data_IF_608453377086
#
_entry.id   IF_608453377086
#
_cell.length_a   1.000
_cell.length_b   1.000
_cell.length_c   1.000
_cell.angle_alpha   90.00
_cell.angle_beta   90.00
_cell.angle_gamma   90.00
#
_symmetry.space_group_name_H-M   'P 1'
#
loop_
_entity.id
_entity.type
_entity.pdbx_description
1 polymer ?
#
# COMPACT_ATOMS: atom_id res chain seq x y z
N UNK A 1 -4.54 0.05 -48.75
CA UNK A 1 -3.90 1.61 -48.53
C UNK A 1 -4.89 1.10 -47.00
N UNK A 2 -4.17 1.23 -45.73
CA UNK A 2 -2.44 2.13 -45.10
C UNK A 2 -2.04 1.49 -44.09
N UNK A 3 -0.47 1.25 -44.38
CA UNK A 3 0.49 0.64 -43.55
C UNK A 3 0.34 1.90 -41.87
N UNK A 4 0.15 1.53 -41.28
CA UNK A 4 0.21 1.89 -39.44
C UNK A 4 1.58 1.59 -39.09
N UNK A 5 2.45 2.48 -38.55
CA UNK A 5 3.99 2.48 -38.06
C UNK A 5 3.79 2.39 -36.64
N UNK A 6 4.38 1.76 -35.87
CA UNK A 6 4.67 1.72 -34.75
C UNK A 6 6.17 1.78 -34.45
N UNK A 7 6.51 3.03 -34.46
CA UNK A 7 7.59 3.76 -34.10
C UNK A 7 7.86 5.18 -33.94
N UNK A 8 7.44 5.59 -32.55
CA UNK A 8 8.20 6.75 -32.34
C UNK A 8 7.51 6.95 -31.24
N UNK A 9 8.30 6.64 -29.64
CA UNK A 9 7.74 7.70 -28.50
C UNK A 9 9.44 7.67 -27.24
N UNK A 10 10.50 8.16 -28.28
CA UNK A 10 11.92 7.86 -27.80
C UNK A 10 12.44 9.34 -28.34
N UNK A 11 11.84 10.73 -28.61
CA UNK A 11 12.11 11.70 -29.17
C UNK A 11 11.10 12.64 -29.21
N UNK A 12 11.51 12.85 -27.80
CA UNK A 12 11.04 13.86 -26.85
C UNK A 12 11.28 14.76 -25.53
N UNK A 13 12.75 14.36 -25.55
CA UNK A 13 13.38 15.42 -24.18
C UNK A 13 14.36 15.94 -24.34
N UNK A 14 14.60 17.00 -26.23
CA UNK A 14 16.22 17.37 -26.28
C UNK A 14 15.27 19.01 -26.59
N UNK A 15 15.06 19.93 -25.41
CA UNK A 15 14.99 20.92 -25.89
C UNK A 15 14.42 22.00 -24.87
N UNK A 16 15.64 22.94 -24.37
CA UNK A 16 15.59 24.23 -24.06
C UNK A 16 15.59 24.76 -22.46
N UNK A 17 16.46 24.45 -22.05
CA UNK A 17 16.86 25.24 -20.59
C UNK A 17 17.37 26.36 -21.17
N UNK A 18 16.32 27.56 -21.62
CA UNK A 18 17.66 28.82 -21.76
C UNK A 18 17.87 29.36 -20.04
N UNK A 19 19.02 29.29 -20.04
CA UNK A 19 19.71 30.09 -18.84
C UNK A 19 19.54 31.84 -19.18
N UNK A 20 18.53 32.58 -18.53
CA UNK A 20 18.96 33.65 -18.42
C UNK A 20 19.94 34.24 -17.13
N UNK A 21 21.10 34.71 -18.30
CA UNK A 21 21.82 35.38 -17.45
C UNK A 21 21.00 37.15 -17.77
N UNK A 22 20.85 37.36 -16.55
CA UNK A 22 20.16 38.95 -16.36
C UNK A 22 21.54 39.68 -15.52
N UNK A 23 22.62 40.22 -16.64
CA UNK A 23 23.72 40.77 -16.04
C UNK A 23 23.19 42.78 -15.54
N UNK A 24 23.26 42.54 -14.74
CA UNK A 24 23.08 43.82 -13.87
C UNK A 24 24.09 44.17 -12.58
N UNK A 25 25.10 44.83 -13.08
CA UNK A 25 25.98 45.41 -12.62
C UNK A 25 25.68 46.74 -11.61
N UNK A 26 25.15 46.76 -10.59
CA UNK A 26 24.90 47.85 -9.16
C UNK A 26 26.21 47.52 -8.43
N UNK A 27 27.26 48.46 -8.46
CA UNK A 27 27.98 48.94 -7.28
C UNK A 27 27.23 50.02 -6.56
N UNK A 28 26.55 49.51 -4.93
CA UNK A 28 26.37 50.66 -4.34
C UNK A 28 27.42 50.16 -3.11
N UNK A 29 28.54 51.20 -3.31
CA UNK A 29 29.24 50.96 -1.57
C UNK A 29 28.25 51.63 -0.33
N UNK A 30 28.34 50.75 0.27
CA UNK A 30 27.95 51.14 1.69
C UNK A 30 28.93 51.49 2.41
N UNK A 31 28.93 53.10 3.04
CA UNK A 31 29.75 53.44 3.86
C UNK A 31 29.13 53.35 5.00
N UNK A 32 29.33 52.73 5.71
CA UNK A 32 28.76 53.10 7.47
C UNK A 32 29.76 53.85 8.27
N UNK A 33 29.02 54.92 8.54
CA UNK A 33 29.06 55.97 9.97
C UNK A 33 28.94 55.02 10.61
N UNK A 34 29.88 54.92 11.74
CA UNK A 34 30.21 54.69 13.17
C UNK A 34 29.54 55.46 14.11
N UNK A 35 28.57 55.67 13.93
CA UNK A 35 28.54 56.77 15.75
C UNK A 35 28.01 55.87 16.65
N UNK A 36 29.18 55.45 17.66
CA UNK A 36 29.10 55.18 19.11
C UNK A 36 28.97 56.23 19.89
N UNK A 37 27.74 56.49 20.39
CA UNK A 37 28.06 57.23 21.90
C UNK A 37 28.22 55.71 22.93
N UNK A 38 29.24 55.63 23.59
CA UNK A 38 29.47 54.67 24.62
C UNK A 38 28.40 55.21 25.88
N UNK A 39 27.80 54.70 26.42
CA UNK A 39 26.85 54.74 27.55
C UNK A 39 27.86 53.64 28.70
N UNK A 40 28.61 53.79 29.35
CA UNK A 40 29.16 52.73 30.58
C UNK A 40 27.86 52.66 31.29
N UNK A 41 27.49 51.73 31.13
CA UNK A 41 26.72 50.89 32.84
C UNK A 41 27.52 50.36 33.26
N UNK A 42 27.84 50.82 34.55
CA UNK A 42 28.33 49.72 35.42
C UNK A 42 27.95 48.52 36.23
N UNK A 43 27.97 47.18 35.92
CA UNK A 43 27.94 45.69 36.05
C UNK A 43 27.69 45.99 37.86
N UNK A 44 26.40 45.95 38.12
CA UNK A 44 26.02 45.29 39.98
C UNK A 44 25.81 43.83 39.53
N UNK A 45 26.43 43.03 40.24
CA UNK A 45 26.06 41.80 40.59
C UNK A 45 24.51 41.16 41.03
N UNK A 46 23.91 41.23 40.38
CA UNK A 46 22.65 40.47 40.83
C UNK A 46 22.76 39.10 41.63
N UNK A 47 23.00 38.74 42.88
CA UNK A 47 22.78 37.76 43.48
C UNK A 47 21.65 36.98 44.56
N UNK A 48 20.95 36.45 43.53
CA UNK A 48 19.63 35.81 43.72
C UNK A 48 19.37 34.74 43.08
N UNK A 49 19.32 33.77 43.73
CA UNK A 49 18.76 31.98 42.80
C UNK A 49 17.91 32.16 42.73
N UNK A 50 17.12 32.12 41.46
CA UNK A 50 15.44 31.52 41.98
C UNK A 50 15.39 30.00 42.45
N UNK A 51 14.20 30.10 43.89
CA UNK A 51 13.41 29.29 44.40
C UNK A 51 12.72 28.16 43.62
N UNK A 52 13.47 27.20 43.40
CA UNK A 52 12.59 26.29 43.10
C UNK A 52 11.61 25.57 44.20
N UNK A 53 10.23 25.53 43.49
CA UNK A 53 9.47 25.12 44.45
C UNK A 53 9.36 23.73 43.60
N UNK A 54 9.74 22.48 45.08
CA UNK A 54 9.29 21.15 44.66
C UNK A 54 7.59 21.13 44.91
N UNK A 55 6.94 20.27 43.92
CA UNK A 55 5.80 19.53 44.34
C UNK A 55 5.72 19.19 45.22
N UNK A 56 5.10 19.14 46.36
CA UNK A 56 4.58 18.16 47.31
C UNK A 56 4.04 17.23 47.14
N UNK A 57 4.96 15.62 47.58
CA UNK A 57 4.27 14.10 47.19
C UNK A 57 4.42 14.00 48.45
N UNK A 58 2.89 13.99 49.37
CA UNK A 58 2.48 13.62 50.09
C UNK A 58 1.58 12.03 49.49
N UNK A 59 2.63 11.32 50.22
CA UNK A 59 2.38 9.87 49.49
C UNK A 59 3.58 8.55 49.65
N UNK A 60 3.43 7.83 50.76
CA UNK A 60 4.38 6.99 51.11
C UNK A 60 4.95 6.55 50.08
N UNK A 61 6.45 6.91 49.79
CA UNK A 61 7.23 6.21 48.82
C UNK A 61 7.78 4.63 49.83
N UNK A 62 7.47 3.67 49.46
CA UNK A 62 8.01 2.31 49.80
C UNK A 62 9.51 2.68 50.06
N UNK A 63 9.84 2.29 51.38
CA UNK A 63 11.47 1.75 51.02
C UNK A 63 11.99 0.42 50.49
N UNK A 64 13.04 0.88 49.64
CA UNK A 64 13.83 -0.01 48.81
C UNK A 64 14.56 -0.01 49.74
N UNK A 65 14.74 -1.53 50.58
CA UNK A 65 16.33 -1.93 51.40
C UNK A 65 16.82 -2.46 50.51
N UNK A 66 18.23 -1.38 50.73
CA UNK A 66 19.58 -1.59 49.55
C UNK A 66 20.66 -2.47 50.43
N UNK A 67 21.19 -3.76 50.05
CA UNK A 67 21.98 -4.91 50.89
C UNK A 67 23.24 -4.26 50.90
N UNK A 68 24.31 -3.89 52.12
CA UNK A 68 25.26 -3.72 52.57
C UNK A 68 26.53 -4.27 51.69
N UNK A 69 26.60 -4.96 50.74
CA UNK A 69 27.45 -6.03 50.74
C UNK A 69 28.34 -4.97 49.63
N UNK A 70 29.37 -4.26 49.97
CA UNK A 70 30.56 -3.63 49.48
C UNK A 70 31.48 -4.33 49.73
N UNK A 71 32.27 -5.48 48.82
CA UNK A 71 33.53 -5.77 48.52
C UNK A 71 34.38 -4.65 47.56
N UNK A 72 35.80 -4.69 48.27
CA UNK A 72 36.24 -3.70 47.20
C UNK A 72 37.09 -4.32 45.68
N UNK A 73 36.59 -4.00 44.65
CA UNK A 73 36.73 -4.89 43.50
C UNK A 73 37.97 -4.26 43.23
N UNK A 74 39.12 -4.03 42.97
CA UNK A 74 40.17 -3.68 42.25
C UNK A 74 40.46 -4.08 40.90
N UNK A 75 40.29 -2.71 39.98
CA UNK A 75 39.91 -2.73 38.61
C UNK A 75 41.12 -2.95 38.24
N UNK A 76 41.35 -3.74 37.40
CA UNK A 76 42.67 -4.06 36.45
C UNK A 76 43.03 -2.52 35.45
N UNK A 77 43.86 -2.31 35.54
CA UNK A 77 44.38 -0.84 34.42
C UNK A 77 44.57 -1.69 33.31
N UNK A 78 44.11 -3.26 32.66
CA UNK A 78 43.75 -3.38 31.15
C UNK A 78 42.48 -3.55 31.27
N UNK A 79 42.55 -3.29 30.23
CA UNK A 79 41.22 -3.44 28.96
C UNK A 79 41.03 -5.70 28.72
N UNK A 80 40.08 -5.84 29.51
CA UNK A 80 39.84 -7.42 28.96
C UNK A 80 39.49 -7.59 28.04
N UNK A 81 40.23 -7.39 26.86
CA UNK A 81 40.08 -7.68 25.68
C UNK A 81 39.17 -8.97 25.50
N UNK A 82 37.46 -8.96 25.52
CA UNK A 82 37.12 -10.29 25.26
C UNK A 82 37.54 -10.82 24.27
N UNK A 83 38.09 -12.41 24.36
CA UNK A 83 37.88 -13.05 22.91
C UNK A 83 36.68 -12.84 22.00
N UNK A 84 37.10 -12.66 21.15
CA UNK A 84 35.92 -12.42 19.82
C UNK A 84 34.74 -13.19 20.04
N UNK A 85 33.62 -13.33 20.89
CA UNK A 85 32.72 -13.95 21.03
C UNK A 85 32.33 -13.39 20.02
N UNK A 86 32.61 -14.57 18.98
CA UNK A 86 31.92 -13.87 17.50
C UNK A 86 30.76 -14.01 17.99
N UNK A 87 30.06 -12.70 17.53
CA UNK A 87 28.84 -12.35 16.95
C UNK A 87 28.37 -13.54 16.10
N UNK A 88 27.48 -14.56 16.21
CA UNK A 88 27.10 -15.64 14.71
C UNK A 88 26.82 -15.22 13.80
N UNK A 89 27.77 -14.42 13.40
CA UNK A 89 28.20 -13.94 11.84
C UNK A 89 28.02 -15.21 10.97
N UNK A 90 27.82 -16.51 11.28
CA UNK A 90 27.67 -17.57 10.25
C UNK A 90 26.00 -17.22 10.42
N UNK A 91 25.10 -16.67 9.83
CA UNK A 91 23.63 -16.79 9.55
C UNK A 91 23.41 -18.46 8.92
N UNK A 92 23.28 -19.13 10.05
CA UNK A 92 22.68 -20.60 9.83
C UNK A 92 21.70 -19.96 8.55
N UNK A 93 21.65 -20.03 7.15
CA UNK A 93 21.20 -20.01 6.26
C UNK A 93 20.37 -21.35 6.25
N UNK A 94 18.75 -21.62 6.97
CA UNK A 94 18.39 -22.74 6.56
C UNK A 94 18.41 -23.40 5.09
N UNK A 95 18.72 -24.40 5.38
CA UNK A 95 19.21 -25.24 3.78
C UNK A 95 17.61 -25.77 3.39
N UNK A 96 16.65 -25.29 4.13
CA UNK A 96 15.27 -26.10 3.73
C UNK A 96 14.84 -24.77 2.83
N UNK A 97 14.64 -25.32 1.71
CA UNK A 97 14.63 -24.75 0.43
C UNK A 97 12.42 -24.31 -0.01
N UNK A 98 12.00 -25.08 1.34
CA UNK A 98 10.77 -24.78 1.04
C UNK A 98 9.82 -24.74 3.00
N UNK A 99 8.48 -24.75 2.51
CA UNK A 99 7.78 -25.15 3.95
C UNK A 99 6.18 -25.41 3.71
N UNK A 100 5.75 -26.44 5.03
CA UNK A 100 4.36 -26.91 4.50
C UNK A 100 4.02 -26.39 6.03
N UNK A 101 2.77 -25.74 6.08
CA UNK A 101 1.78 -25.28 7.33
C UNK A 101 0.31 -25.80 6.90
N UNK A 102 0.14 -26.38 7.70
CA UNK A 102 -1.34 -27.21 7.19
C UNK A 102 -2.20 -27.11 9.36
N UNK A 103 -3.76 -26.51 8.78
CA UNK A 103 -4.18 -26.19 9.87
C UNK A 103 -5.80 -27.03 9.42
N UNK A 104 -6.35 -27.76 10.60
CA UNK A 104 -7.70 -27.99 10.80
C UNK A 104 -8.40 -27.71 12.13
N UNK A 105 -9.66 -26.69 12.17
CA UNK A 105 -10.62 -26.56 13.05
C UNK A 105 -11.70 -27.01 13.34
N UNK A 106 -12.39 -26.43 14.11
CA UNK A 106 -14.10 -26.50 14.33
C UNK A 106 -14.86 -26.27 12.78
N UNK A 107 -15.88 -26.32 12.62
CA UNK A 107 -16.58 -26.16 11.36
C UNK A 107 -15.84 -27.10 10.06
N UNK A 108 -15.27 -28.21 9.98
CA UNK A 108 -14.86 -28.56 9.18
C UNK A 108 -13.83 -27.13 8.40
N UNK A 109 -12.94 -26.47 8.95
CA UNK A 109 -12.20 -25.71 8.21
C UNK A 109 -11.03 -26.20 8.57
N UNK A 110 -10.17 -25.77 7.42
CA UNK A 110 -9.00 -26.48 6.58
C UNK A 110 -8.38 -25.08 6.09
N UNK A 111 -6.79 -25.04 6.33
CA UNK A 111 -5.95 -24.47 6.14
C UNK A 111 -4.86 -24.90 5.74
N UNK A 112 -3.90 -24.84 4.52
CA UNK A 112 -2.85 -25.30 4.18
C UNK A 112 -2.47 -24.13 3.17
N UNK A 113 -0.58 -24.13 3.79
CA UNK A 113 0.04 -23.23 2.93
C UNK A 113 1.26 -24.23 2.95
N UNK A 114 2.00 -23.57 1.55
CA UNK A 114 2.94 -24.79 0.99
C UNK A 114 3.35 -23.43 0.18
N UNK A 115 5.34 -23.75 0.06
CA UNK A 115 6.00 -23.17 -0.34
C UNK A 115 7.36 -23.82 -0.83
N UNK A 116 7.76 -23.84 -1.84
CA UNK A 116 8.65 -24.45 -2.20
C UNK A 116 10.06 -23.77 -3.33
N UNK A 117 11.46 -23.40 -2.97
CA UNK A 117 12.06 -22.75 -3.79
C UNK A 117 12.88 -24.13 -5.27
N UNK A 118 12.04 -23.81 -6.06
CA UNK A 118 12.67 -24.86 -6.74
C UNK A 118 14.70 -24.53 -7.79
N UNK A 119 14.61 -23.36 -7.59
CA UNK A 119 16.54 -22.84 -7.75
C UNK A 119 16.44 -21.99 -6.77
N UNK A 120 17.76 -22.06 -5.99
CA UNK A 120 18.01 -21.16 -5.16
C UNK A 120 19.01 -20.53 -5.01
N UNK A 121 20.18 -19.98 -6.15
CA UNK A 121 21.00 -19.54 -6.22
C UNK A 121 21.60 -17.81 -5.65
N UNK A 122 22.09 -17.54 -5.46
CA UNK A 122 22.84 -15.92 -5.46
C UNK A 122 22.47 -15.32 -7.00
N UNK A 123 22.36 -15.93 -8.23
CA UNK A 123 21.75 -15.26 -9.55
C UNK A 123 20.45 -15.58 -10.11
N UNK A 124 20.05 -16.73 -9.73
CA UNK A 124 18.76 -17.25 -9.71
C UNK A 124 17.68 -18.31 -8.77
N UNK A 125 16.31 -17.46 -8.86
CA UNK A 125 15.90 -17.77 -8.03
C UNK A 125 14.31 -18.41 -8.50
N UNK A 126 13.69 -19.51 -8.32
CA UNK A 126 12.69 -20.27 -8.96
C UNK A 126 11.73 -20.18 -7.81
N UNK A 127 10.45 -19.61 -7.26
CA UNK A 127 9.76 -20.24 -6.49
C UNK A 127 8.13 -21.12 -6.98
N UNK A 128 7.72 -21.89 -6.16
CA UNK A 128 6.59 -21.87 -6.11
C UNK A 128 5.79 -22.15 -4.92
N UNK A 129 4.22 -22.33 -4.99
CA UNK A 129 3.61 -21.83 -3.32
C UNK A 129 2.26 -21.98 -3.88
N UNK A 130 1.50 -22.38 -3.29
CA UNK A 130 0.15 -23.03 -2.60
C UNK A 130 -0.28 -22.42 -1.67
N UNK A 131 -1.76 -21.73 -1.22
CA UNK A 131 -2.68 -21.45 -0.38
C UNK A 131 -3.95 -22.20 -0.67
N UNK A 132 -4.68 -22.50 0.19
CA UNK A 132 -5.79 -23.16 0.59
C UNK A 132 -6.53 -23.02 1.31
N UNK A 133 -7.63 -22.31 1.70
CA UNK A 133 -8.27 -22.36 2.64
C UNK A 133 -9.74 -22.93 2.52
N UNK A 134 -10.17 -23.35 3.58
CA UNK A 134 -11.67 -23.96 3.24
C UNK A 134 -12.70 -24.03 4.32
N UNK A 135 -13.71 -23.79 4.31
CA UNK A 135 -15.22 -24.30 5.94
C UNK A 135 -16.13 -24.66 4.85
N UNK A 136 -16.55 -25.88 5.28
CA UNK A 136 -17.52 -26.54 5.05
C UNK A 136 -18.80 -26.37 5.99
N UNK A 137 -18.85 -26.26 7.13
CA UNK A 137 -19.86 -26.36 8.17
C UNK A 137 -19.82 -25.23 9.48
N UNK A 138 -19.64 -24.38 9.07
CA UNK A 138 -19.33 -22.92 9.58
C UNK A 138 -21.02 -22.21 9.50
N UNK A 139 -21.42 -22.05 10.42
CA UNK A 139 -22.89 -21.46 10.79
C UNK A 139 -23.05 -19.98 10.71
N UNK A 140 -24.15 -19.59 9.79
CA UNK A 140 -24.69 -18.01 9.85
C UNK A 140 -24.53 -17.69 10.89
N UNK A 141 -23.89 -16.24 11.41
CA UNK A 141 -23.78 -15.56 12.21
C UNK A 141 -24.95 -14.44 12.36
N UNK A 142 -25.78 -14.43 11.14
CA UNK A 142 -26.21 -13.26 10.95
C UNK A 142 -27.50 -13.04 11.76
N UNK A 143 -27.79 -11.73 12.54
CA UNK A 143 -28.92 -11.61 12.93
C UNK A 143 -30.64 -11.51 12.28
N UNK A 144 -29.71 -11.12 10.94
CA UNK A 144 -31.15 -11.25 10.08
C UNK A 144 -31.85 -12.59 9.67
N UNK A 145 -31.08 -13.53 10.07
CA UNK A 145 -32.20 -14.63 9.70
C UNK A 145 -32.58 -15.52 11.17
N UNK A 146 -33.39 -14.57 11.77
CA UNK A 146 -33.91 -15.24 12.67
C UNK A 146 -34.60 -16.40 13.44
N UNK A 147 -34.76 -17.89 12.05
CA UNK A 147 -34.77 -18.90 12.53
C UNK A 147 -33.73 -19.41 11.75
N UNK A 148 -33.12 -20.11 12.96
CA UNK A 148 -31.77 -21.17 12.80
C UNK A 148 -32.49 -22.40 11.73
N UNK A 149 -33.49 -22.61 11.07
CA UNK A 149 -33.64 -23.79 10.58
C UNK A 149 -33.70 -23.56 9.12
N UNK A 150 -33.52 -21.94 8.45
CA UNK A 150 -33.65 -21.62 7.31
C UNK A 150 -31.83 -20.96 7.09
N UNK A 151 -31.09 -21.02 7.93
CA UNK A 151 -29.16 -20.76 8.12
C UNK A 151 -28.51 -21.86 6.84
N UNK A 152 -28.45 -21.09 5.84
CA UNK A 152 -27.55 -21.87 5.40
C UNK A 152 -26.16 -22.16 5.97
N UNK A 153 -25.33 -23.28 5.93
CA UNK A 153 -23.99 -23.58 6.31
C UNK A 153 -23.13 -23.42 4.94
N UNK A 154 -22.31 -21.95 5.67
CA UNK A 154 -20.96 -21.51 5.15
C UNK A 154 -20.27 -22.48 4.60
N UNK A 155 -19.74 -22.36 3.34
CA UNK A 155 -19.11 -23.03 2.51
C UNK A 155 -18.26 -22.23 1.53
N UNK A 156 -17.44 -22.58 1.56
CA UNK A 156 -16.16 -22.12 0.44
C UNK A 156 -14.94 -22.91 0.13
N UNK A 157 -14.13 -22.69 -0.76
CA UNK A 157 -12.84 -23.44 -1.30
C UNK A 157 -12.25 -22.39 -1.86
N UNK A 158 -10.99 -22.02 -1.22
CA UNK A 158 -10.58 -20.82 -1.89
C UNK A 158 -8.88 -21.36 -1.96
N UNK A 159 -8.74 -21.16 -2.95
CA UNK A 159 -7.13 -21.83 -3.24
C UNK A 159 -6.55 -20.84 -4.14
N UNK A 160 -5.42 -20.75 -4.27
CA UNK A 160 -4.08 -19.86 -4.74
C UNK A 160 -2.83 -20.72 -5.32
N UNK A 161 -2.64 -20.77 -6.28
CA UNK A 161 -1.26 -21.12 -6.43
C UNK A 161 -0.55 -19.76 -7.47
N UNK A 162 0.81 -20.00 -7.27
CA UNK A 162 1.75 -19.04 -7.70
C UNK A 162 3.00 -19.18 -8.11
N UNK A 163 3.83 -18.94 -8.87
CA UNK A 163 5.43 -19.21 -9.35
C UNK A 163 5.87 -17.57 -9.39
N UNK A 164 7.23 -17.90 -9.15
CA UNK A 164 7.81 -16.40 -9.21
C UNK A 164 9.10 -16.71 -9.40
N UNK A 165 9.98 -16.28 -10.32
CA UNK A 165 11.36 -15.99 -10.35
C UNK A 165 11.61 -14.77 -10.73
N UNK A 166 13.11 -14.84 -10.35
CA UNK A 166 14.25 -13.82 -10.30
C UNK A 166 15.45 -14.27 -10.64
N UNK A 167 16.11 -13.31 -12.10
CA UNK A 167 17.48 -13.43 -12.60
C UNK A 167 17.92 -11.94 -12.14
N UNK A 168 19.55 -12.50 -11.50
CA UNK A 168 20.18 -10.94 -11.51
C UNK A 168 21.30 -11.42 -12.66
N UNK A 169 21.38 -10.50 -13.47
CA UNK A 169 22.27 -10.65 -14.87
C UNK A 169 23.51 -9.64 -14.59
N UNK A 170 23.92 -9.42 -13.56
CA UNK A 170 24.77 -8.24 -13.20
C UNK A 170 24.46 -7.10 -13.59
N UNK A 171 23.57 -6.68 -15.10
CA UNK A 171 23.72 -5.34 -15.15
C UNK A 171 22.61 -5.31 -14.63
N UNK A 172 20.88 -5.64 -13.87
CA UNK A 172 20.24 -5.95 -13.37
C UNK A 172 19.07 -7.42 -12.72
N UNK A 173 18.18 -6.79 -12.87
CA UNK A 173 17.49 -7.96 -11.90
C UNK A 173 16.13 -8.18 -12.82
N UNK A 174 15.85 -9.33 -13.49
CA UNK A 174 14.19 -9.17 -14.02
C UNK A 174 13.79 -10.43 -13.14
N UNK A 175 12.51 -9.50 -13.35
CA UNK A 175 11.59 -10.56 -11.75
C UNK A 175 10.33 -11.00 -12.85
N UNK A 176 10.15 -12.51 -12.80
CA UNK A 176 8.65 -12.82 -13.23
C UNK A 176 7.68 -13.12 -12.13
N UNK A 177 6.58 -13.21 -12.38
CA UNK A 177 5.54 -14.15 -11.79
C UNK A 177 4.31 -14.03 -11.65
N UNK A 178 3.41 -15.50 -11.96
CA UNK A 178 2.35 -15.53 -12.17
C UNK A 178 2.08 -16.34 -10.98
N UNK A 179 -0.20 -15.91 -10.54
CA UNK A 179 -0.84 -16.93 -9.68
C UNK A 179 -1.98 -16.74 -10.59
N UNK A 180 -2.69 -18.14 -10.20
CA UNK A 180 -3.77 -17.95 -10.83
C UNK A 180 -4.92 -18.54 -9.08
N UNK A 181 -5.93 -17.79 -8.88
CA UNK A 181 -6.68 -17.80 -7.78
C UNK A 181 -8.35 -18.33 -8.31
N UNK A 182 -8.77 -19.48 -7.68
CA UNK A 182 -10.08 -20.01 -7.80
C UNK A 182 -10.79 -19.85 -6.01
N UNK A 183 -11.74 -19.75 -6.04
CA UNK A 183 -12.67 -19.56 -5.21
C UNK A 183 -14.32 -20.28 -5.36
N UNK A 184 -14.50 -21.69 -4.67
CA UNK A 184 -15.59 -21.97 -4.60
C UNK A 184 -16.88 -22.00 -3.72
N UNK A 185 -17.64 -20.57 -3.45
CA UNK A 185 -18.20 -20.43 -2.46
C UNK A 185 -20.04 -20.67 -2.15
N UNK A 186 -20.77 -20.71 -1.67
CA UNK A 186 -21.96 -20.91 -1.73
C UNK A 186 -22.58 -19.01 -0.88
N UNK A 187 -23.67 -18.58 -1.04
CA UNK A 187 -24.17 -17.67 -0.55
C UNK A 187 -25.30 -17.98 0.90
N UNK A 188 -24.61 -17.80 2.01
CA UNK A 188 -25.09 -18.65 3.13
C UNK A 188 -25.79 -17.89 4.12
N UNK A 189 -25.65 -15.86 3.55
CA UNK A 189 -26.22 -15.14 4.58
C UNK A 189 -28.17 -14.99 4.07
N UNK A 190 -28.57 -15.36 3.28
CA UNK A 190 -29.69 -15.80 3.26
C UNK A 190 -30.62 -14.56 2.23
N UNK A 191 -29.89 -14.41 1.14
CA UNK A 191 -30.83 -13.79 -0.14
C UNK A 191 -31.36 -14.39 -1.31
N UNK A 192 -33.00 -14.20 -0.45
CA UNK A 192 -34.20 -13.90 -1.47
C UNK A 192 -34.13 -13.67 -2.76
N UNK A 193 -34.64 -14.40 -3.44
CA UNK A 193 -34.81 -13.95 -5.03
C UNK A 193 -35.86 -12.77 -4.94
N UNK A 194 -35.99 -11.86 -4.38
CA UNK A 194 -37.37 -10.44 -4.43
C UNK A 194 -36.70 -9.17 -4.41
N UNK A 195 -35.34 -9.65 -4.08
CA UNK A 195 -34.75 -7.89 -3.95
C UNK A 195 -34.47 -7.30 -5.58
N UNK A 196 -35.47 -6.19 -5.83
CA UNK A 196 -35.62 -5.11 -6.63
C UNK A 196 -34.71 -4.20 -6.63
N UNK A 197 -33.58 -4.07 -7.89
CA UNK A 197 -32.61 -3.58 -8.00
C UNK A 197 -33.31 -2.02 -8.26
N UNK A 198 -33.34 -0.85 -7.28
CA UNK A 198 -33.26 0.53 -8.00
C UNK A 198 -32.55 0.77 -8.56
N UNK A 199 -32.57 1.30 -9.58
CA UNK A 199 -31.41 1.90 -10.64
C UNK A 199 -31.70 3.56 -10.06
N UNK A 200 -30.29 3.72 -9.41
CA UNK A 200 -29.58 4.99 -8.89
C UNK A 200 -29.57 6.11 -10.50
N UNK A 201 -29.83 5.71 -11.71
CA UNK A 201 -30.14 6.92 -12.67
C UNK A 201 -31.14 6.58 -13.47
N UNK A 202 -32.77 6.96 -13.50
CA UNK A 202 -32.72 8.11 -14.10
C UNK A 202 -33.71 9.47 -13.19
N UNK A 203 -33.84 10.32 -13.00
CA UNK A 203 -34.91 11.09 -12.76
C UNK A 203 -36.25 10.96 -13.17
N UNK A 204 -36.50 10.39 -13.99
CA UNK A 204 -37.48 10.04 -14.86
C UNK A 204 -38.29 9.02 -14.13
N UNK A 205 -39.62 9.06 -13.88
CA UNK A 205 -40.32 7.83 -13.39
C UNK A 205 -40.76 7.23 -14.24
N UNK A 206 -40.13 6.45 -14.75
CA UNK A 206 -40.56 5.44 -16.23
C UNK A 206 -41.46 3.81 -15.02
N UNK A 207 -42.70 4.49 -15.60
CA UNK A 207 -43.83 3.40 -14.34
C UNK A 207 -43.96 2.18 -14.96
N UNK A 208 -42.76 1.56 -15.15
CA UNK A 208 -42.40 -0.21 -15.11
C UNK A 208 -41.35 -0.49 -14.56
N UNK A 209 -41.82 -0.98 -12.83
CA UNK A 209 -40.16 -1.29 -12.45
C UNK A 209 -40.05 -2.91 -12.90
N UNK A 210 -39.41 -3.16 -13.91
CA UNK A 210 -39.00 -4.82 -14.15
C UNK A 210 -38.28 -4.99 -13.45
N UNK A 211 -38.96 -5.64 -11.73
CA UNK A 211 -38.35 -6.38 -11.08
C UNK A 211 -36.77 -7.32 -11.60
N UNK A 212 -35.50 -6.78 -11.41
CA UNK A 212 -34.64 -7.72 -11.67
C UNK A 212 -34.42 -8.81 -10.86
N UNK A 213 -35.27 -9.81 -11.42
CA UNK A 213 -35.20 -11.10 -10.31
C UNK A 213 -33.79 -12.01 -10.50
N UNK A 214 -33.18 -12.30 -9.61
CA UNK A 214 -31.90 -13.41 -10.23
C UNK A 214 -32.28 -14.39 -10.51
N UNK A 215 -31.61 -14.98 -11.00
CA UNK A 215 -32.29 -16.36 -11.87
C UNK A 215 -31.53 -17.38 -10.83
N UNK A 216 -30.75 -17.15 -10.24
CA UNK A 216 -30.32 -18.28 -9.44
C UNK A 216 -31.52 -17.96 -7.65
N UNK A 217 -30.99 -19.22 -7.56
CA UNK A 217 -31.25 -19.22 -5.76
C UNK A 217 -30.39 -19.36 -4.72
N UNK A 218 -29.31 -18.67 -4.61
CA UNK A 218 -28.47 -18.00 -4.03
C UNK A 218 -28.32 -18.92 -2.77
N UNK A 219 -29.07 -19.05 -1.90
CA UNK A 219 -29.11 -20.47 -0.86
C UNK A 219 -29.02 -21.60 -1.27
N UNK A 220 -29.25 -21.81 -2.35
CA UNK A 220 -28.78 -23.54 -2.98
C UNK A 220 -27.85 -23.50 -3.96
N UNK A 221 -27.48 -22.43 -4.71
CA UNK A 221 -26.32 -21.89 -5.69
C UNK A 221 -25.18 -21.58 -5.38
N UNK A 222 -24.31 -22.31 -5.79
CA UNK A 222 -22.66 -21.97 -5.89
C UNK A 222 -22.59 -20.98 -6.60
N UNK A 223 -20.76 -20.21 -6.82
CA UNK A 223 -20.61 -19.34 -7.04
C UNK A 223 -19.13 -19.81 -7.12
N UNK A 224 -18.49 -19.56 -8.65
CA UNK A 224 -17.30 -19.57 -8.46
C UNK A 224 -16.50 -18.03 -9.25
N UNK A 225 -15.91 -17.57 -8.39
CA UNK A 225 -14.79 -16.94 -8.55
C UNK A 225 -13.07 -17.23 -8.73
N UNK A 226 -12.94 -16.54 -10.31
CA UNK A 226 -11.73 -17.05 -11.17
C UNK A 226 -10.56 -16.15 -11.36
N UNK A 227 -9.37 -15.59 -10.85
CA UNK A 227 -8.63 -14.39 -11.30
C UNK A 227 -7.50 -15.20 -11.41
N UNK A 228 -6.60 -14.38 -12.47
CA UNK A 228 -5.45 -14.62 -12.96
C UNK A 228 -4.55 -13.48 -12.84
N UNK A 229 -2.95 -13.50 -12.22
CA UNK A 229 -2.42 -12.06 -12.53
C UNK A 229 -0.91 -12.89 -13.17
N UNK A 230 -0.33 -12.09 -13.83
CA UNK A 230 1.08 -12.22 -14.75
C UNK A 230 1.84 -10.55 -14.54
N UNK A 231 2.62 -11.25 -13.59
CA UNK A 231 3.91 -9.56 -13.35
C UNK A 231 5.18 -10.34 -14.07
N UNK A 232 5.63 -8.84 -14.35
CA UNK A 232 7.49 -8.56 -15.30
C UNK A 232 8.00 -7.34 -14.61
N UNK A 233 9.25 -7.82 -14.34
CA UNK A 233 9.65 -6.38 -13.71
C UNK A 233 11.19 -6.40 -14.31
N UNK A 234 11.75 -5.56 -14.29
CA UNK A 234 12.96 -4.96 -14.41
C UNK A 234 13.78 -3.95 -13.32
N UNK A 235 15.01 -4.09 -12.64
CA UNK A 235 15.23 -3.41 -12.25
C UNK A 235 16.48 -3.34 -12.35
N UNK A 236 17.28 -1.94 -12.33
CA UNK A 236 18.67 -1.70 -12.67
C UNK A 236 19.36 -0.24 -12.40
N UNK A 237 20.72 0.02 -12.67
CA UNK A 237 21.26 1.22 -11.99
C UNK A 237 22.45 1.10 -12.98
N UNK A 238 22.53 2.53 -13.59
CA UNK A 238 23.60 2.97 -14.30
C UNK A 238 24.26 4.11 -13.38
N UNK A 239 25.58 4.60 -14.72
CA UNK A 239 26.25 5.66 -13.96
C UNK A 239 25.87 7.24 -14.22
N UNK A 240 25.17 8.05 -13.78
CA UNK A 240 24.88 9.14 -15.08
C UNK A 240 26.05 10.15 -14.37
N UNK A 241 26.57 10.86 -15.41
CA UNK A 241 27.84 11.47 -14.67
C UNK A 241 28.76 10.69 -13.50
N UNK A 242 28.74 11.09 -12.55
CA UNK A 242 29.94 10.58 -10.82
C UNK A 242 28.39 9.95 -10.08
N UNK A 243 27.27 9.97 -10.69
CA UNK A 243 26.11 9.23 -9.48
C UNK A 243 25.05 7.95 -10.49
N UNK A 244 25.44 7.45 -9.39
CA UNK A 244 23.99 6.43 -9.98
C UNK A 244 22.36 6.74 -10.18
N UNK A 245 21.96 6.40 -11.34
CA UNK A 245 20.75 6.59 -11.64
C UNK A 245 19.97 4.99 -11.45
N UNK A 246 19.14 5.21 -10.14
CA UNK A 246 18.35 4.09 -10.77
C UNK A 246 17.21 3.78 -10.87
N UNK A 247 16.45 3.15 -11.78
CA UNK A 247 15.37 2.82 -12.60
C UNK A 247 14.81 1.38 -12.55
N UNK A 248 13.04 1.45 -12.62
CA UNK A 248 12.81 0.31 -12.53
C UNK A 248 11.39 0.40 -13.70
N UNK A 249 11.04 -0.73 -14.08
CA UNK A 249 10.07 -0.90 -15.26
C UNK A 249 9.27 -1.85 -15.08
N UNK A 250 7.62 -1.86 -14.81
CA UNK A 250 7.21 -3.22 -14.08
C UNK A 250 5.84 -3.33 -15.14
N UNK A 251 5.63 -4.05 -15.49
CA UNK A 251 4.11 -5.22 -16.31
C UNK A 251 3.40 -5.70 -15.62
N UNK A 252 2.30 -5.26 -15.31
CA UNK A 252 1.03 -6.29 -15.04
C UNK A 252 -0.19 -6.49 -15.22
N UNK A 253 -0.66 -7.59 -15.60
CA UNK A 253 -1.57 -7.73 -16.57
C UNK A 253 -2.25 -8.84 -15.73
N UNK A 254 -4.19 -8.48 -15.41
CA UNK A 254 -4.63 -9.42 -14.78
C UNK A 254 -5.95 -9.38 -15.36
N UNK A 255 -6.65 -10.81 -15.04
CA UNK A 255 -8.13 -11.12 -15.45
C UNK A 255 -8.54 -11.45 -14.61
N UNK A 256 -10.09 -11.58 -14.12
CA UNK A 256 -10.88 -11.74 -13.38
C UNK A 256 -12.30 -12.13 -13.43
N UNK A 257 -12.83 -12.81 -13.06
CA UNK A 257 -14.26 -13.37 -13.55
C UNK A 257 -14.65 -13.96 -12.43
N UNK A 258 -16.33 -13.84 -12.46
CA UNK A 258 -17.71 -14.49 -11.87
C UNK A 258 -18.17 -15.42 -12.56
N UNK A 259 -18.68 -16.50 -12.61
CA UNK A 259 -19.33 -17.88 -13.51
C UNK A 259 -20.64 -17.09 -13.55
N UNK A 260 -21.13 -17.26 -12.23
CA UNK A 260 -22.62 -16.68 -12.68
C UNK A 260 -22.95 -15.07 -12.34
N UNK A 261 -23.42 -14.65 -13.16
CA UNK A 261 -24.47 -13.26 -13.21
C UNK A 261 -25.39 -13.04 -12.10
N UNK A 262 -25.27 -12.28 -11.68
CA UNK A 262 -26.68 -11.40 -10.96
C UNK A 262 -28.15 -11.51 -11.69
N UNK A 263 -28.14 -11.36 -13.05
CA UNK A 263 -29.08 -11.28 -14.19
C UNK A 263 -29.18 -12.05 -15.04
N UNK A 264 -30.40 -12.37 -15.00
CA UNK A 264 -31.29 -13.90 -16.27
C UNK A 264 -30.74 -12.71 -17.73
N UNK A 265 -30.08 -11.39 -18.04
CA UNK A 265 -29.98 -10.74 -19.39
C UNK A 265 -28.05 -11.37 -20.09
N UNK A 266 -27.39 -11.94 -18.22
CA UNK A 266 -26.11 -11.96 -18.98
C UNK A 266 -26.00 -13.32 -19.20
N UNK A 267 -24.90 -14.07 -19.88
CA UNK A 267 -24.75 -15.63 -19.60
C UNK A 267 -23.48 -16.05 -19.00
N UNK A 268 -22.59 -15.03 -18.41
CA UNK A 268 -21.61 -15.43 -17.18
C UNK A 268 -22.02 -14.10 -16.76
N UNK A 269 -20.95 -14.06 -15.41
CA UNK A 269 -20.95 -12.81 -14.64
C UNK A 269 -19.85 -11.96 -15.07
N UNK A 270 -20.20 -10.71 -14.40
CA UNK A 270 -18.81 -9.54 -14.55
C UNK A 270 -17.32 -10.45 -15.06
N UNK A 271 -16.61 -10.05 -15.78
CA UNK A 271 -15.13 -10.00 -15.79
C UNK A 271 -14.30 -8.92 -16.75
N UNK A 272 -13.25 -8.93 -15.80
CA UNK A 272 -12.04 -7.68 -15.97
C UNK A 272 -11.22 -8.01 -16.69
N UNK A 273 -10.54 -7.49 -17.25
CA UNK A 273 -8.89 -7.01 -17.96
C UNK A 273 -8.23 -5.81 -17.57
N UNK A 274 -7.41 -6.33 -16.66
CA UNK A 274 -6.99 -5.12 -16.22
C UNK A 274 -4.95 -4.22 -17.08
N UNK A 275 -4.58 -3.91 -17.00
CA UNK A 275 -3.02 -3.87 -16.99
C UNK A 275 -1.95 -2.46 -16.04
N UNK A 276 -1.38 -2.85 -15.41
CA UNK A 276 -0.44 -2.02 -15.48
C UNK A 276 0.74 -1.79 -15.77
N UNK A 277 1.31 0.01 -16.02
CA UNK A 277 2.71 -0.20 -16.29
C UNK A 277 3.32 0.72 -15.32
N UNK A 278 4.55 0.44 -14.64
CA UNK A 278 5.07 1.37 -14.07
C UNK A 278 6.72 1.12 -14.21
N UNK A 279 6.78 3.29 -14.07
CA UNK A 279 8.09 3.37 -14.79
C UNK A 279 8.51 4.08 -13.26
N UNK A 280 9.89 3.35 -12.92
CA UNK A 280 10.02 4.77 -11.98
C UNK A 280 12.22 4.61 -12.15
N UNK A 281 12.58 6.18 -11.67
CA UNK A 281 13.57 6.76 -12.21
C UNK A 281 14.17 7.20 -10.49
N UNK A 282 15.41 6.72 -9.85
CA UNK A 282 16.15 7.63 -8.48
C UNK A 282 16.84 8.21 -8.91
N UNK A 283 17.78 9.46 -9.24
CA UNK A 283 18.80 9.84 -9.46
C UNK A 283 19.50 10.59 -8.03
N UNK A 284 20.56 10.10 -7.52
CA UNK A 284 20.84 11.20 -6.28
C UNK A 284 22.04 11.94 -7.09
N UNK A 285 21.34 13.41 -6.60
CA UNK A 285 22.14 14.70 -6.87
C UNK A 285 23.31 15.12 -6.06
N UNK A 286 23.49 14.57 -4.62
CA UNK A 286 24.51 14.60 -3.88
C UNK A 286 24.32 13.60 -3.01
N UNK A 287 25.17 13.32 -1.99
CA UNK A 287 25.76 12.45 -0.82
C UNK A 287 23.91 12.63 -0.13
N UNK A 288 23.61 14.22 0.01
CA UNK A 288 22.66 14.33 0.91
C UNK A 288 21.08 14.47 -0.09
N UNK A 289 21.15 14.57 -1.28
CA UNK A 289 19.82 14.72 -1.97
C UNK A 289 19.82 13.59 -3.16
N UNK A 290 18.62 13.40 -3.48
CA UNK A 290 17.92 12.60 -4.16
C UNK A 290 16.32 12.97 -4.60
N UNK A 291 16.77 12.85 -5.90
CA UNK A 291 15.43 13.27 -6.81
C UNK A 291 14.86 11.86 -7.62
N UNK A 292 13.34 11.78 -7.81
CA UNK A 292 12.95 10.44 -7.95
C UNK A 292 11.59 10.98 -8.43
N UNK A 293 11.38 10.32 -10.14
CA UNK A 293 10.19 10.42 -10.57
C UNK A 293 9.67 8.70 -10.56
N UNK A 294 8.44 8.68 -10.04
CA UNK A 294 7.35 7.73 -10.57
C UNK A 294 6.30 7.93 -11.45
N UNK A 295 5.96 7.01 -12.18
CA UNK A 295 5.23 7.04 -12.88
C UNK A 295 4.36 5.95 -12.81
N UNK A 296 2.92 5.94 -13.15
CA UNK A 296 1.57 4.17 -12.69
C UNK A 296 1.19 4.93 -14.09
N UNK A 297 0.85 4.18 -15.09
CA UNK A 297 -0.17 4.02 -15.87
C UNK A 297 -1.13 2.37 -15.16
N UNK A 298 -2.47 2.98 -15.14
CA UNK A 298 -3.20 2.07 -15.07
C UNK A 298 -4.29 2.15 -16.13
N UNK A 299 -4.96 0.62 -16.55
CA UNK A 299 -6.00 0.42 -17.35
C UNK A 299 -6.83 -0.67 -17.24
N UNK A 300 -8.12 -0.42 -17.52
CA UNK A 300 -9.13 -1.52 -16.50
C UNK A 300 -10.20 -1.88 -17.82
N UNK A 301 -10.73 -3.08 -18.21
CA UNK A 301 -11.95 -3.37 -19.16
C UNK A 301 -12.69 -3.69 -18.14
N UNK A 302 -14.02 -3.78 -18.17
CA UNK A 302 -15.06 -5.08 -17.63
C UNK A 302 -16.29 -5.21 -18.98
N UNK A 303 -16.18 -6.77 -18.94
CA UNK A 303 -17.39 -6.91 -19.91
C UNK A 303 -18.33 -7.62 -19.04
N UNK A 304 -19.55 -7.60 -19.98
CA UNK A 304 -20.50 -9.27 -19.91
C UNK A 304 -21.18 -9.79 -20.77
N UNK A 305 -21.34 -10.96 -21.20
CA UNK A 305 -21.57 -11.15 -22.28
C UNK A 305 -23.60 -11.23 -22.26
N UNK A 306 -24.42 -10.89 -22.88
CA UNK A 306 -25.61 -10.71 -22.94
C UNK A 306 -25.90 -12.36 -23.31
N UNK A 307 -27.05 -12.78 -22.91
CA UNK A 307 -27.52 -14.14 -23.56
C UNK A 307 -28.37 -14.14 -24.94
N UNK A 308 -28.81 -12.98 -25.17
CA UNK A 308 -29.14 -12.42 -26.68
C UNK A 308 -27.75 -12.65 -28.01
N UNK A 309 -26.61 -12.91 -27.32
CA UNK A 309 -25.48 -12.92 -28.13
C UNK A 309 -24.63 -11.71 -28.20
N UNK A 310 -24.95 -10.58 -27.64
CA UNK A 310 -24.17 -9.49 -28.28
C UNK A 310 -23.22 -9.20 -26.27
N UNK A 311 -22.30 -8.79 -27.31
CA UNK A 311 -21.34 -8.10 -26.01
C UNK A 311 -21.81 -6.60 -25.70
N UNK A 312 -21.73 -6.55 -24.38
CA UNK A 312 -21.85 -4.88 -23.48
C UNK A 312 -20.77 -4.55 -22.87
N UNK A 313 -19.83 -3.61 -23.25
CA UNK A 313 -19.23 -3.10 -22.35
C UNK A 313 -20.25 -2.69 -21.25
N UNK A 314 -19.85 -3.07 -19.67
CA UNK A 314 -20.74 -2.85 -18.72
C UNK A 314 -20.58 -1.31 -18.35
N UNK A 315 -19.54 -1.02 -18.91
CA UNK A 315 -19.10 0.91 -18.76
C UNK A 315 -17.82 0.70 -19.70
N UNK A 316 -17.92 2.45 -19.40
CA UNK A 316 -16.37 2.82 -20.37
C UNK A 316 -15.34 1.97 -19.74
N UNK A 317 -13.93 1.59 -20.56
CA UNK A 317 -12.86 1.48 -20.23
C UNK A 317 -12.62 2.37 -19.77
N UNK A 318 -11.40 2.83 -18.45
CA UNK A 318 -11.25 3.01 -17.21
C UNK A 318 -9.42 3.19 -17.20
N UNK A 319 -8.98 4.47 -17.24
CA UNK A 319 -7.25 4.71 -17.66
C UNK A 319 -7.49 5.56 -16.18
N UNK A 320 -5.90 5.47 -15.90
CA UNK A 320 -5.59 6.50 -14.85
C UNK A 320 -3.74 6.58 -15.13
N UNK A 321 -3.78 7.71 -15.40
CA UNK A 321 -1.86 7.82 -15.05
C UNK A 321 -1.80 8.60 -13.90
N UNK A 322 -0.66 8.30 -12.78
CA UNK A 322 -0.30 8.71 -11.64
C UNK A 322 1.43 9.28 -11.92
N UNK A 323 1.73 10.48 -11.50
CA UNK A 323 2.89 11.49 -11.39
C UNK A 323 3.34 11.35 -10.44
N UNK A 324 4.37 10.72 -9.62
CA UNK A 324 4.74 11.30 -8.02
C UNK A 324 6.31 11.33 -8.49
N UNK A 325 6.75 12.70 -8.94
CA UNK A 325 7.77 13.34 -8.28
C UNK A 325 8.10 13.27 -7.02
N UNK A 326 9.44 13.57 -6.62
CA UNK A 326 9.54 13.45 -5.59
C UNK A 326 11.30 14.02 -5.14
N UNK A 327 11.60 14.64 -4.04
CA UNK A 327 12.41 15.23 -4.08
C UNK A 327 13.01 14.87 -2.65
N UNK A 328 14.11 14.28 -2.32
CA UNK A 328 14.85 13.84 -1.03
C UNK A 328 16.21 14.38 -0.30
N UNK A 329 16.01 14.77 0.90
CA UNK A 329 17.07 15.61 1.45
C UNK A 329 17.35 14.74 3.01
N UNK A 330 18.65 14.39 2.77
CA UNK A 330 18.74 13.60 4.10
C UNK A 330 19.79 14.40 4.81
N UNK A 331 20.28 14.66 6.40
CA UNK A 331 21.15 15.16 7.18
C UNK A 331 21.23 13.91 8.40
N UNK A 332 22.34 14.24 9.00
CA UNK A 332 22.34 13.44 9.92
C UNK A 332 21.36 12.81 11.21
N UNK A 333 20.45 14.04 11.05
CA UNK A 333 19.59 13.57 12.36
C UNK A 333 18.31 13.87 11.48
N UNK A 334 18.07 14.09 10.04
CA UNK A 334 16.45 14.08 9.43
C UNK A 334 16.90 13.51 8.46
N UNK A 335 15.21 13.02 7.41
CA UNK A 335 15.21 12.86 6.71
C UNK A 335 13.62 14.00 5.85
N UNK A 336 14.00 14.29 5.13
CA UNK A 336 13.02 14.90 4.59
C UNK A 336 12.43 14.77 3.10
N UNK A 337 11.44 14.40 2.79
CA UNK A 337 10.61 13.80 1.23
C UNK A 337 9.82 14.90 1.16
N UNK A 338 9.51 15.85 0.04
CA UNK A 338 8.88 16.80 -0.17
C UNK A 338 8.37 15.70 -2.17
N UNK A 339 6.84 15.98 -2.45
CA UNK A 339 6.09 15.37 -3.34
C UNK A 339 4.72 15.59 -3.41
N UNK A 340 4.40 15.47 -4.75
CA UNK A 340 2.99 15.68 -5.05
C UNK A 340 2.82 14.20 -6.15
N UNK A 341 1.57 13.68 -5.85
CA UNK A 341 0.98 12.92 -6.91
C UNK A 341 -0.02 13.96 -7.88
N UNK A 342 0.47 13.36 -8.61
CA UNK A 342 -0.91 13.97 -10.02
C UNK A 342 -1.39 12.44 -10.37
N UNK A 343 -2.46 12.88 -10.42
CA UNK A 343 -3.71 12.30 -11.11
C UNK A 343 -4.48 12.27 -12.35
N UNK A 344 -3.73 11.71 -13.80
CA UNK A 344 -5.37 11.76 -14.49
C UNK A 344 -5.96 10.81 -14.99
N UNK A 345 -6.99 11.07 -15.01
CA UNK A 345 -8.30 9.87 -15.07
C UNK A 345 -8.92 9.94 -16.48
N UNK A 346 -9.15 9.14 -17.17
CA UNK A 346 -10.04 8.84 -18.37
C UNK A 346 -11.05 7.74 -18.20
N UNK A 347 -12.16 8.41 -18.51
CA UNK A 347 -13.05 7.66 -17.68
C UNK A 347 -14.11 7.21 -16.38
N UNK A 348 -13.09 8.44 -15.45
CA UNK A 348 -13.82 7.64 -13.81
C UNK A 348 -13.48 8.96 -13.10
N UNK A 349 -14.68 9.99 -13.57
CA UNK A 349 -14.79 11.38 -12.42
C UNK A 349 -14.06 12.58 -12.95
N UNK A 350 -13.77 13.30 -12.45
CA UNK A 350 -12.67 14.26 -12.22
C UNK A 350 -11.50 14.67 -13.30
N UNK A 351 -11.18 14.44 -14.15
CA UNK A 351 -10.19 14.48 -15.28
C UNK A 351 -8.71 14.61 -14.68
N UNK A 352 -8.64 15.51 -13.47
CA UNK A 352 -7.20 15.48 -12.84
C UNK A 352 -7.23 15.94 -11.28
N UNK A 353 -6.56 15.30 -10.52
CA UNK A 353 -6.10 15.34 -9.39
C UNK A 353 -5.04 15.37 -8.55
N UNK A 354 -4.77 16.01 -7.45
CA UNK A 354 -3.52 16.31 -6.91
C UNK A 354 -3.87 15.64 -5.54
N UNK A 355 -2.36 15.10 -4.67
CA UNK A 355 -2.28 14.58 -3.18
C UNK A 355 -0.84 15.09 -2.97
N UNK A 356 -0.75 15.07 -1.65
CA UNK A 356 0.53 15.58 -1.77
C UNK A 356 1.37 14.33 -1.05
N UNK A 357 2.83 13.88 -1.50
CA UNK A 357 3.76 12.80 -0.56
C UNK A 357 4.83 13.33 -0.08
N UNK A 358 4.93 13.74 1.01
CA UNK A 358 5.37 14.68 2.10
C UNK A 358 5.66 13.73 3.29
N UNK A 359 7.04 13.82 3.80
CA UNK A 359 7.72 12.47 4.80
C UNK A 359 8.56 13.14 5.66
N UNK A 360 8.67 13.39 6.69
CA UNK A 360 9.24 14.37 7.61
C UNK A 360 10.31 13.14 8.82
N UNK A 361 11.35 12.85 8.73
CA UNK A 361 11.84 12.26 10.22
C UNK A 361 12.72 12.78 10.73
N UNK A 362 12.88 13.05 12.15
CA UNK A 362 13.62 13.41 12.60
C UNK A 362 14.40 12.94 14.38
N UNK A 363 15.27 11.97 14.08
CA UNK A 363 16.26 11.41 15.08
C UNK A 363 16.13 13.03 15.94
N UNK A 364 15.52 12.67 17.42
CA UNK A 364 16.21 13.16 18.41
C UNK A 364 17.32 12.95 19.12
N UNK A 365 17.85 11.58 19.32
CA UNK A 365 18.55 10.85 19.98
C UNK A 365 18.44 9.55 19.38
N UNK A 366 19.54 8.55 19.06
CA UNK A 366 19.73 7.07 19.09
C UNK A 366 17.92 6.54 19.97
N UNK A 367 17.61 6.05 19.13
CA UNK A 367 16.05 5.17 19.61
C UNK A 367 14.74 6.09 19.48
N UNK A 368 15.21 7.19 19.34
CA UNK A 368 13.83 8.39 19.56
C UNK A 368 14.15 9.28 18.02
N UNK A 369 12.28 9.33 17.38
CA UNK A 369 12.44 9.65 16.59
C UNK A 369 11.29 9.97 16.01
N UNK A 370 11.24 11.64 16.24
CA UNK A 370 9.78 12.05 15.61
C UNK A 370 9.54 12.16 14.00
N UNK A 371 7.94 11.78 13.87
CA UNK A 371 7.68 11.90 12.49
C UNK A 371 6.30 12.44 11.82
N UNK A 372 6.68 13.06 10.63
CA UNK A 372 5.10 13.39 10.05
C UNK A 372 5.17 13.41 8.81
N UNK A 373 3.85 13.02 8.31
CA UNK A 373 3.80 12.65 7.58
C UNK A 373 2.12 13.19 6.44
N UNK A 374 2.24 13.91 5.07
CA UNK A 374 1.11 14.17 4.70
C UNK A 374 0.86 13.44 3.39
N UNK A 375 0.33 12.73 3.13
CA UNK A 375 0.10 11.52 1.72
C UNK A 375 -1.45 12.04 1.43
N UNK A 376 -1.44 11.08 0.39
CA UNK A 376 -2.79 10.98 -0.12
C UNK A 376 -2.72 10.17 -1.61
N UNK A 377 -3.70 9.83 -1.92
CA UNK A 377 -3.98 9.14 -3.51
C UNK A 377 -5.05 8.90 -3.80
N UNK A 378 -5.06 8.64 -5.33
CA UNK A 378 -6.58 7.64 -5.67
C UNK A 378 -5.74 6.27 -6.44
N UNK A 379 -7.14 5.33 -5.98
CA UNK A 379 -6.78 4.06 -6.48
C UNK A 379 -8.04 4.21 -7.71
N UNK A 380 -7.85 3.48 -8.49
CA UNK A 380 -8.94 2.36 -9.26
C UNK A 380 -9.26 1.52 -8.41
N UNK A 381 -10.66 1.95 -7.68
CA UNK A 381 -11.43 0.69 -6.83
C UNK A 381 -12.19 -0.52 -7.62
N UNK A 382 -13.07 -0.31 -9.26
CA UNK A 382 -13.61 -0.56 -9.71
C UNK A 382 -13.19 -2.39 -10.42
N UNK A 383 -12.29 -2.55 -9.94
CA UNK A 383 -11.81 -4.30 -10.10
C UNK A 383 -12.77 -5.57 -9.49
N UNK A 384 -13.09 -6.28 -10.17
CA UNK A 384 -13.56 -6.99 -9.72
C UNK A 384 -13.18 -7.85 -8.75
N UNK A 385 -11.35 -8.20 -8.92
CA UNK A 385 -10.82 -8.68 -7.46
C UNK A 385 -11.30 -8.20 -6.36
N UNK A 386 -11.05 -6.50 -6.32
CA UNK A 386 -11.28 -5.74 -5.05
C UNK A 386 -12.87 -5.82 -4.59
N UNK A 387 -14.05 -5.94 -5.46
CA UNK A 387 -14.87 -6.07 -5.16
C UNK A 387 -15.07 -7.43 -4.62
N UNK A 388 -14.44 -9.09 -4.85
CA UNK A 388 -14.54 -10.19 -4.15
C UNK A 388 -13.26 -9.90 -2.63
N UNK A 389 -12.26 -9.37 -2.56
CA UNK A 389 -11.67 -9.60 -1.11
C UNK A 389 -12.39 -8.49 -0.42
N UNK A 390 -13.23 -7.73 -1.13
CA UNK A 390 -13.91 -7.08 0.66
C UNK A 390 -15.33 -7.46 0.57
N UNK A 391 -15.92 -7.77 -0.35
CA UNK A 391 -17.35 -8.31 -0.05
C UNK A 391 -17.59 -9.56 -1.51
N UNK A 392 -17.12 -10.98 -0.65
CA UNK A 392 -17.27 -11.82 -1.39
C UNK A 392 -18.65 -12.76 -1.63
N UNK A 393 -19.68 -12.31 -0.79
CA UNK A 393 -20.72 -12.70 -0.90
C UNK A 393 -21.71 -11.74 -1.10
N UNK A 394 -21.05 -10.94 -1.65
CA UNK A 394 -22.59 -9.25 -2.20
C UNK A 394 -22.50 -9.46 -4.00
N UNK A 395 -23.05 -8.84 -4.36
CA UNK A 395 -23.69 -8.92 -5.56
C UNK A 395 -22.90 -8.89 -6.97
N UNK A 396 -22.06 -9.72 -7.59
CA UNK A 396 -21.09 -9.93 -8.49
C UNK A 396 -21.14 -9.06 -9.75
N UNK A 397 -22.43 -7.84 -9.79
CA UNK A 397 -22.39 -7.34 -10.58
C UNK A 397 -21.81 -5.11 -9.90
N UNK A 398 -21.86 -5.74 -8.48
CA UNK A 398 -21.74 -4.60 -7.88
C UNK A 398 -20.31 -3.78 -7.90
N UNK A 399 -19.88 -2.69 -8.16
CA UNK A 399 -18.89 -1.83 -8.50
C UNK A 399 -18.43 -0.80 -7.25
N UNK A 400 -17.27 -0.58 -6.90
CA UNK A 400 -16.86 0.73 -6.38
C UNK A 400 -15.96 1.25 -6.87
N UNK A 401 -16.43 2.90 -6.37
CA UNK A 401 -16.20 4.09 -6.99
C UNK A 401 -14.66 4.27 -6.98
N UNK A 402 -13.54 4.94 -7.95
CA UNK A 402 -12.23 5.34 -7.82
C UNK A 402 -12.12 5.94 -5.70
N UNK A 403 -11.15 5.36 -5.40
CA UNK A 403 -11.35 5.72 -3.63
C UNK A 403 -10.36 6.87 -4.07
N UNK A 404 -10.38 8.32 -3.47
CA UNK A 404 -9.44 9.41 -3.41
C UNK A 404 -9.40 9.63 -1.95
N UNK A 405 -7.94 9.65 -1.92
CA UNK A 405 -8.09 9.88 -0.29
C UNK A 405 -6.89 11.29 -0.64
N UNK A 406 -7.80 12.75 -0.55
CA UNK A 406 -6.88 14.02 -0.61
C UNK A 406 -5.98 14.45 0.08
N UNK A 407 -6.13 14.04 1.46
CA UNK A 407 -5.14 13.87 2.42
C UNK A 407 -5.22 12.63 3.23
N UNK A 408 -3.95 11.95 3.78
CA UNK A 408 -3.89 11.14 5.10
C UNK A 408 -2.66 11.76 5.90
N UNK A 409 -2.57 12.53 7.00
CA UNK A 409 -2.32 13.25 7.62
C UNK A 409 -1.49 12.78 9.15
N UNK A 410 -0.87 12.30 9.53
CA UNK A 410 0.01 11.64 10.47
C UNK A 410 1.40 12.58 11.34
N UNK A 411 1.19 12.14 12.62
CA UNK A 411 2.11 13.02 13.64
C UNK A 411 2.26 11.92 14.89
N UNK A 412 3.82 11.44 14.96
CA UNK A 412 3.94 10.73 16.09
C UNK A 412 5.20 10.44 16.37
N UNK A 413 5.61 9.36 17.17
CA UNK A 413 6.88 9.10 17.77
C UNK A 413 7.05 7.50 17.55
N UNK A 414 8.98 7.32 17.52
CA UNK A 414 8.81 6.25 17.67
C UNK A 414 10.03 5.92 18.80
N UNK A 415 9.78 5.13 19.55
CA UNK A 415 11.25 4.71 20.26
C UNK A 415 11.85 3.26 20.33
N UNK A 416 13.25 2.65 20.72
CA UNK A 416 13.65 2.03 20.70
C UNK A 416 14.45 1.68 18.63
N UNK A 417 14.80 0.44 18.56
CA UNK A 417 14.69 -0.73 19.66
C UNK A 417 15.45 -0.48 20.76
N UNK A 418 15.55 -0.81 22.31
CA UNK A 418 16.23 -0.98 23.35
C UNK A 418 16.05 -1.95 24.07
N UNK A 419 17.22 -3.12 23.65
CA UNK A 419 17.02 -4.48 24.15
C UNK A 419 16.00 -5.03 23.75
N UNK A 420 15.40 -5.15 22.35
CA UNK A 420 14.12 -5.84 21.85
C UNK A 420 12.73 -4.99 22.30
N UNK A 421 12.61 -3.72 23.14
CA UNK A 421 11.33 -3.42 23.04
C UNK A 421 11.06 -2.02 22.01
N UNK A 422 10.50 -2.14 21.01
CA UNK A 422 10.36 -0.83 20.43
C UNK A 422 8.23 -0.43 20.60
N UNK A 423 8.00 1.16 20.49
CA UNK A 423 6.87 1.55 20.93
C UNK A 423 6.94 3.00 19.62
N UNK A 424 5.45 2.66 18.99
CA UNK A 424 5.23 3.68 18.42
C UNK A 424 3.99 4.53 18.82
N UNK A 425 4.37 5.89 18.96
CA UNK A 425 2.74 6.68 19.15
C UNK A 425 2.24 7.85 17.99
N UNK A 426 1.06 8.06 17.81
CA UNK A 426 0.61 9.08 16.72
C UNK A 426 -0.66 8.77 16.49
N UNK A 427 -0.72 10.11 16.35
CA UNK A 427 -2.38 10.89 15.82
C UNK A 427 -2.26 11.19 14.41
N UNK A 428 -3.42 10.50 13.77
CA UNK A 428 -3.69 10.71 12.41
C UNK A 428 -5.29 11.55 11.88
N UNK A 429 -5.06 12.15 11.07
CA UNK A 429 -6.53 12.80 10.05
C UNK A 429 -6.14 12.17 8.83
N UNK A 430 -7.75 12.02 8.40
CA UNK A 430 -7.87 11.98 6.97
C UNK A 430 -8.72 12.22 6.50
N UNK A 431 -8.99 12.45 4.92
CA UNK A 431 -10.18 12.54 4.63
C UNK A 431 -9.90 11.53 2.91
N UNK A 432 -11.20 10.99 3.15
CA UNK A 432 -11.64 10.22 2.12
C UNK A 432 -13.01 10.27 1.54
N UNK A 433 -13.00 10.03 0.05
CA UNK A 433 -13.81 9.83 -0.52
C UNK A 433 -13.98 8.73 -1.53
N UNK A 434 -15.16 8.22 -1.56
CA UNK A 434 -15.65 7.64 -2.22
C UNK A 434 -15.26 5.70 -1.99
N UNK A 435 -15.03 5.92 -1.09
CA UNK A 435 -14.07 4.71 0.02
C UNK A 435 -15.82 4.09 -0.02
N UNK A 436 -15.85 2.56 -0.39
CA UNK A 436 -16.81 1.45 0.20
C UNK A 436 -17.10 1.71 1.59
N UNK A 437 -18.78 1.95 1.87
CA UNK A 437 -19.45 1.25 3.07
C UNK A 437 -19.14 -0.35 2.99
N UNK A 438 -18.95 -0.67 3.76
CA UNK A 438 -19.36 -2.38 4.56
C UNK A 438 -21.28 -2.34 4.16
N UNK A 439 -21.63 -2.41 3.28
CA UNK A 439 -22.95 -2.54 2.78
C UNK A 439 -23.50 -3.92 4.50
N UNK A 440 -23.61 -2.82 5.50
CA UNK A 440 -24.79 -3.66 6.39
C UNK A 440 -26.16 -3.12 5.80
N UNK A 441 -27.06 -3.68 4.68
CA UNK A 441 -28.38 -3.10 4.37
C UNK A 441 -29.06 -3.45 5.79
N UNK A 442 -29.25 -2.06 6.43
CA UNK A 442 -30.10 -1.98 7.99
C UNK A 442 -31.38 -2.19 7.65
N UNK A 443 -32.21 -2.79 8.15
CA UNK A 443 -33.60 -3.80 7.96
C UNK A 443 -34.07 -2.26 7.72
N UNK A 444 -35.07 -2.66 6.81
CA UNK A 444 -36.17 -2.25 6.39
C UNK A 444 -37.63 -3.02 5.94
#
# INVERSE_FOLDING_TARGET
MKKIYIAMLLAAFTGGVTLAQDNKNLNKEIVLEKDIAPLEKKAVKKNELPKVKKPVTTGQKTLLNYSDLTAPIEVPTSIPTLLPYGYRTAHNFSDQRGYLDIGAGTQANFRMDFGYRILNDEREKLGVWLNHNSTWNSKNPSKLVTMDENRNKQQYNDNALGVDYSRNTGIGTLSLGAQVHVDNYNYYGGWNTDYVLYQPYSDEWVGDHSSLKSPYDWNKDKQTFFDYNLNAGWKSQFMLRDNPLFYNVGLQYGHAAYDKSFTDLYKHGAHDNWGILTLGGTYDLTELTTAALNIKGEYLRRGAKAKSGSDYDLFDEVGMITLSPTYTIRGDMYKLQLGVNGHISFSDGAVFRLTPNVRFNLALVDGFTVFANALGGKNLGYRVPTHYYNHRYDLPLLMYGSIYTPLDAELGVKVGPFQGFSARASVGYAIVKDQPGICYYPDY
#
